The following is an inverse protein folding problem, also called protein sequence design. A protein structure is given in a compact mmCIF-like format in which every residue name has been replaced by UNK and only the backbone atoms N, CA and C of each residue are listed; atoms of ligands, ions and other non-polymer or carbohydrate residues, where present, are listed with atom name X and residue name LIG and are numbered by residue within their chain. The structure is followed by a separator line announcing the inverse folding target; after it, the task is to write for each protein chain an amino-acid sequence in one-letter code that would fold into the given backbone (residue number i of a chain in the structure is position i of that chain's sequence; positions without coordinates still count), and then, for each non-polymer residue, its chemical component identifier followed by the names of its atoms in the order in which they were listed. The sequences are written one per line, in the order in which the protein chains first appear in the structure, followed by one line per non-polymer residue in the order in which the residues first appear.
data_IF_518176400865
#
_entry.id   IF_518176400865
#
_cell.length_a   1.000
_cell.length_b   1.000
_cell.length_c   1.000
_cell.angle_alpha   90.00
_cell.angle_beta   90.00
_cell.angle_gamma   90.00
#
_symmetry.space_group_name_H-M   'P 1'
#
loop_
_entity.id
_entity.type
_entity.pdbx_description
1 polymer ?
#
# COMPACT_ATOMS: atom_id res chain seq x y z
N UNK A 1 4.19 -8.91 12.14
CA UNK A 1 3.86 -9.03 10.82
C UNK A 1 5.30 -8.71 10.12
N UNK A 2 5.76 -9.03 9.05
CA UNK A 2 6.59 -8.51 8.38
C UNK A 2 5.78 -8.28 6.70
N UNK A 3 4.71 -6.89 6.77
CA UNK A 3 3.75 -6.82 6.08
C UNK A 3 4.68 -5.79 4.83
N UNK A 4 4.61 -5.67 4.01
CA UNK A 4 5.20 -4.98 2.58
C UNK A 4 4.34 -4.01 1.87
N UNK A 5 4.41 -2.96 1.76
CA UNK A 5 3.42 -2.11 0.59
C UNK A 5 4.15 -1.04 -0.33
N UNK A 6 4.02 -1.78 -1.73
CA UNK A 6 4.32 -0.89 -2.77
C UNK A 6 2.97 -0.42 -3.29
N UNK A 7 4.07 0.43 -3.94
CA UNK A 7 3.19 1.90 -4.29
C UNK A 7 3.55 1.77 -5.80
N UNK A 8 2.48 1.80 -6.87
CA UNK A 8 2.90 1.62 -8.59
C UNK A 8 1.73 3.11 -8.68
N UNK A 9 2.78 4.25 -9.13
CA UNK A 9 2.58 5.54 -9.41
C UNK A 9 1.39 5.28 -10.89
N UNK A 10 2.25 4.65 -11.92
CA UNK A 10 1.74 5.05 -12.83
C UNK A 10 0.42 4.29 -13.42
N UNK A 11 0.12 2.99 -12.62
CA UNK A 11 -1.15 2.08 -12.51
C UNK A 11 -2.07 3.06 -11.00
N UNK A 12 -1.87 3.74 -10.42
CA UNK A 12 -2.49 4.09 -9.69
C UNK A 12 -2.52 3.39 -8.55
N UNK A 13 -2.04 2.48 -7.90
CA UNK A 13 -2.00 1.09 -7.31
C UNK A 13 -1.66 1.20 -6.10
N UNK A 14 -2.16 0.27 -5.08
CA UNK A 14 -0.99 0.06 -3.65
C UNK A 14 -1.39 -1.60 -3.80
N UNK A 15 -0.04 -1.92 -3.47
CA UNK A 15 -0.20 -3.14 -3.14
C UNK A 15 0.71 -3.74 -1.83
N UNK A 16 -0.34 -4.57 -1.52
CA UNK A 16 -0.14 -4.95 0.49
C UNK A 16 0.13 -6.44 0.10
N UNK A 17 1.57 -6.86 0.67
CA UNK A 17 2.20 -8.38 0.64
C UNK A 17 2.30 -8.73 2.28
N UNK A 18 1.34 -9.09 2.90
CA UNK A 18 1.45 -10.29 4.13
C UNK A 18 2.51 -11.41 4.37
N UNK A 19 2.99 -10.99 5.64
CA UNK A 19 4.12 -11.73 5.79
C UNK A 19 5.12 -11.97 4.65
N UNK A 20 5.71 -11.39 4.21
CA UNK A 20 6.67 -10.64 2.78
C UNK A 20 7.50 -11.87 3.12
N UNK A 21 8.09 -11.81 4.74
CA UNK A 21 9.24 -12.99 4.90
C UNK A 21 9.00 -14.34 4.24
N UNK A 22 7.76 -14.70 4.47
CA UNK A 22 7.53 -16.17 4.58
C UNK A 22 7.00 -16.58 3.34
N UNK A 23 7.14 -15.10 2.13
CA UNK A 23 6.88 -15.98 0.86
C UNK A 23 8.32 -15.65 0.10
N UNK A 24 9.16 -16.89 -0.18
CA UNK A 24 9.56 -17.07 -1.18
C UNK A 24 8.58 -17.35 -2.25
N UNK A 25 8.31 -16.83 -3.29
CA UNK A 25 8.17 -17.12 -4.68
C UNK A 25 7.04 -16.95 -5.01
N UNK A 26 6.09 -16.13 -4.66
CA UNK A 26 4.44 -16.05 -5.14
C UNK A 26 5.01 -14.66 -5.83
N UNK A 27 5.35 -13.31 -6.28
CA UNK A 27 5.03 -12.49 -6.80
C UNK A 27 4.03 -12.03 -6.50
N UNK A 28 2.55 -11.86 -6.04
CA UNK A 28 1.26 -11.51 -6.36
C UNK A 28 1.33 -11.13 -4.79
N UNK A 29 0.97 -9.94 -5.06
CA UNK A 29 -0.12 -9.13 -3.61
C UNK A 29 -1.19 -9.90 -3.12
N UNK A 30 -1.35 -9.96 -1.87
CA UNK A 30 -2.63 -10.45 -1.32
C UNK A 30 -3.75 -9.38 -1.45
N UNK A 31 -3.41 -8.01 -1.29
CA UNK A 31 -4.60 -7.09 -1.84
C UNK A 31 -3.59 -5.80 -2.79
N UNK A 32 -4.90 -5.58 -3.51
CA UNK A 32 -4.42 -4.42 -4.21
C UNK A 32 -5.38 -3.41 -3.92
N UNK A 33 -5.06 -2.00 -3.95
CA UNK A 33 -6.23 -1.07 -4.08
C UNK A 33 -5.85 -0.37 -4.79
N UNK A 34 -6.57 0.62 -5.48
CA UNK A 34 -6.56 1.51 -6.68
C UNK A 34 -6.75 2.53 -5.67
N UNK A 35 -6.06 4.05 -6.11
CA UNK A 35 -6.02 5.66 -5.52
C UNK A 35 -7.36 6.32 -5.27
N UNK A 36 -8.51 5.56 -5.94
CA UNK A 36 -9.62 5.90 -6.25
C UNK A 36 -10.12 4.81 -4.94
N UNK A 37 -10.25 3.72 -4.34
CA UNK A 37 -10.57 3.50 -3.57
C UNK A 37 -10.16 3.49 -2.32
N UNK A 38 -9.00 4.03 -2.53
CA UNK A 38 -8.12 4.70 -1.42
C UNK A 38 -8.75 5.65 -0.52
N UNK A 39 -9.04 6.45 -2.13
CA UNK A 39 -9.44 7.85 -1.33
C UNK A 39 -11.23 7.88 -1.19
N UNK A 40 -11.92 6.85 -1.05
CA UNK A 40 -12.92 6.70 -0.94
C UNK A 40 -13.40 6.24 0.52
N UNK A 41 -12.22 5.12 1.10
CA UNK A 41 -12.37 4.34 2.10
C UNK A 41 -10.92 4.89 2.97
N UNK A 42 -10.72 5.79 4.07
CA UNK A 42 -10.11 6.65 4.31
C UNK A 42 -9.73 5.77 5.35
N UNK A 43 -10.27 5.13 6.11
CA UNK A 43 -9.59 4.11 6.81
C UNK A 43 -8.53 3.30 6.27
N UNK A 44 -9.23 2.76 5.33
CA UNK A 44 -8.14 1.35 4.58
C UNK A 44 -7.05 2.33 4.38
N UNK A 45 -6.71 3.86 4.02
CA UNK A 45 -5.74 4.62 3.43
C UNK A 45 -4.94 5.18 4.65
N UNK A 46 -5.70 4.83 5.95
CA UNK A 46 -4.65 5.47 7.67
C UNK A 46 -4.18 3.93 7.48
N UNK A 47 -4.60 3.22 7.62
CA UNK A 47 -4.04 1.00 8.05
C UNK A 47 -2.99 1.11 6.98
N UNK A 48 -2.64 1.29 5.98
CA UNK A 48 -1.26 1.18 5.11
C UNK A 48 -0.31 2.40 5.63
N UNK A 49 -1.13 3.60 5.75
CA UNK A 49 0.20 4.66 6.33
C UNK A 49 0.66 4.59 7.63
N UNK A 50 0.04 3.28 8.06
CA UNK A 50 0.72 3.82 9.67
C UNK A 50 1.53 2.12 9.48
N UNK A 51 1.55 1.50 8.30
CA UNK A 51 2.17 0.06 8.05
C UNK A 51 4.11 0.55 7.29
N UNK A 52 3.65 1.84 7.05
CA UNK A 52 4.67 2.41 5.79
C UNK A 52 5.30 3.09 7.09
N UNK A 53 7.28 3.73 6.50
CA UNK A 53 8.09 4.60 7.11
C UNK A 53 7.31 5.82 7.51
N UNK A 54 7.86 7.04 7.82
CA UNK A 54 6.95 8.38 8.02
C UNK A 54 7.59 8.82 7.00
N UNK A 55 8.29 8.55 5.62
CA UNK A 55 8.58 9.76 4.72
C UNK A 55 7.92 8.88 3.46
N UNK A 56 7.96 7.14 3.98
CA UNK A 56 7.13 6.72 2.38
C UNK A 56 5.15 7.08 2.76
N UNK A 57 4.78 6.99 4.04
CA UNK A 57 3.21 7.21 4.23
C UNK A 57 3.36 8.93 3.66
N UNK A 58 3.43 9.39 4.16
CA UNK A 58 3.48 10.84 3.47
C UNK A 58 3.74 11.36 1.95
N UNK A 59 4.52 10.44 1.51
CA UNK A 59 4.39 10.15 -0.24
C UNK A 59 3.21 9.90 -0.89
N UNK A 60 2.83 8.79 -0.44
CA UNK A 60 1.59 7.99 -0.59
C UNK A 60 0.27 8.55 -0.30
N UNK A 61 0.01 9.37 1.01
CA UNK A 61 -1.17 9.99 1.26
C UNK A 61 -0.97 11.36 0.27
N UNK A 62 0.44 12.22 -0.51
CA UNK A 62 0.11 12.70 -1.40
C UNK A 62 -0.07 12.27 -2.48
N UNK A 63 0.17 11.23 -3.19
CA UNK A 63 -0.15 10.72 -4.23
C UNK A 63 -1.64 10.49 -4.80
N UNK A 64 -2.25 9.97 -3.12
CA UNK A 64 -3.87 9.18 -3.21
C UNK A 64 -4.47 10.70 -3.46
N UNK A 65 -4.26 11.71 -2.55
CA UNK A 65 -5.32 12.70 -2.52
C UNK A 65 -4.98 13.72 -3.81
N UNK A 66 -3.97 13.59 -4.70
CA UNK A 66 -3.95 14.15 -5.87
C UNK A 66 -4.35 13.99 -7.05
#
# INVERSE_FOLDING_TARGET
TDDQVEVDSELRTVRLFRNAWNRQSSGYPDEVYTFDQLTADPTRLEALLNMLGPGDAKALDRLVRS
#
